data_IF_558060447096
#
_entry.id   IF_558060447096
#
_cell.length_a   1.000
_cell.length_b   1.000
_cell.length_c   1.000
_cell.angle_alpha   90.00
_cell.angle_beta   90.00
_cell.angle_gamma   90.00
#
_symmetry.space_group_name_H-M   'P 1'
#
loop_
_entity.id
_entity.type
_entity.pdbx_description
1 polymer ?
#
# COMPACT_ATOMS: atom_id res chain seq x y z
N UNK A 1 5.63 6.79 25.66
CA UNK A 1 6.32 6.93 24.18
C UNK A 1 7.18 5.66 23.41
N UNK A 2 7.91 5.36 24.44
CA UNK A 2 9.08 3.86 23.73
C UNK A 2 7.98 3.19 23.48
N UNK A 3 7.43 2.55 24.40
CA UNK A 3 6.14 1.48 24.38
C UNK A 3 5.68 1.24 23.28
N UNK A 4 5.18 2.09 22.42
CA UNK A 4 4.18 1.60 21.76
C UNK A 4 4.24 1.23 20.08
N UNK A 5 5.72 1.34 19.70
CA UNK A 5 6.32 1.99 18.88
C UNK A 5 7.13 0.55 19.00
N UNK A 6 7.79 0.05 20.16
CA UNK A 6 8.37 -1.38 20.32
C UNK A 6 6.83 -2.55 19.46
N UNK A 7 5.76 -1.98 20.07
CA UNK A 7 4.47 -3.17 20.13
C UNK A 7 4.23 -3.74 19.25
N UNK A 8 4.29 -2.37 17.92
CA UNK A 8 3.79 -2.82 17.11
C UNK A 8 5.07 -3.24 15.96
N UNK A 9 6.46 -2.96 16.29
CA UNK A 9 7.24 -3.18 15.30
C UNK A 9 8.32 -4.69 16.11
N UNK A 10 7.90 -4.92 17.12
CA UNK A 10 8.02 -6.64 17.26
C UNK A 10 7.39 -7.95 16.37
N UNK A 11 6.01 -6.96 16.41
CA UNK A 11 4.88 -8.39 16.50
C UNK A 11 4.74 -8.61 14.38
N UNK A 12 5.84 -7.61 13.62
CA UNK A 12 5.75 -7.73 12.01
C UNK A 12 7.06 -8.33 11.51
N UNK A 13 7.99 -8.75 13.20
CA UNK A 13 8.63 -10.09 13.38
C UNK A 13 8.67 -11.36 14.32
N UNK A 14 7.21 -11.65 13.83
CA UNK A 14 6.65 -12.72 15.07
C UNK A 14 6.60 -13.71 13.94
N UNK A 15 6.66 -15.17 14.44
CA UNK A 15 6.28 -16.49 14.01
C UNK A 15 4.85 -16.45 14.04
N UNK A 16 3.98 -17.01 13.48
CA UNK A 16 3.22 -17.53 13.51
C UNK A 16 2.61 -19.17 12.76
N UNK A 17 2.64 -19.98 13.70
CA UNK A 17 2.76 -20.94 14.17
C UNK A 17 0.95 -21.55 14.25
N UNK A 18 0.84 -22.43 13.24
CA UNK A 18 -0.65 -23.16 13.48
C UNK A 18 -0.87 -24.38 14.11
N UNK A 19 0.06 -24.97 15.02
CA UNK A 19 -0.16 -25.94 15.94
C UNK A 19 0.35 -25.14 17.23
N UNK A 20 -0.51 -25.34 18.51
CA UNK A 20 0.24 -25.01 19.86
C UNK A 20 1.62 -25.95 20.25
N UNK A 21 2.02 -26.99 19.73
CA UNK A 21 3.05 -27.52 20.38
C UNK A 21 4.09 -26.93 19.31
N UNK A 22 3.63 -26.95 17.64
CA UNK A 22 5.36 -25.65 17.31
C UNK A 22 5.20 -24.74 17.87
N UNK A 23 4.14 -23.81 18.55
CA UNK A 23 4.37 -22.69 19.44
C UNK A 23 5.24 -22.60 20.43
N UNK A 24 4.98 -23.85 21.03
CA UNK A 24 5.46 -23.96 23.00
C UNK A 24 7.25 -24.50 22.12
N UNK A 25 7.45 -25.21 20.97
CA UNK A 25 8.81 -25.73 20.52
C UNK A 25 9.50 -24.04 20.17
N UNK A 26 9.07 -23.61 19.45
CA UNK A 26 9.85 -22.13 18.81
C UNK A 26 10.08 -20.79 19.88
N UNK A 27 8.87 -21.06 20.62
CA UNK A 27 8.62 -19.77 22.02
C UNK A 27 9.57 -20.39 23.03
N UNK A 28 10.36 -21.63 23.56
CA UNK A 28 11.34 -22.29 24.22
C UNK A 28 12.54 -22.25 23.44
N UNK A 29 12.92 -22.47 22.20
CA UNK A 29 14.39 -22.64 21.62
C UNK A 29 14.34 -20.95 21.16
N UNK A 30 13.48 -20.32 20.79
CA UNK A 30 13.78 -18.96 20.87
C UNK A 30 13.94 -17.46 21.38
N UNK A 31 13.38 -18.07 22.73
CA UNK A 31 13.80 -17.40 24.14
C UNK A 31 14.82 -16.47 24.14
N UNK A 32 15.63 -16.85 23.92
CA UNK A 32 17.03 -15.77 24.04
C UNK A 32 17.03 -14.57 22.67
N UNK A 33 16.39 -14.50 21.91
CA UNK A 33 16.39 -13.58 21.00
C UNK A 33 14.65 -12.74 21.09
N UNK A 34 14.10 -13.05 21.81
CA UNK A 34 13.26 -12.68 22.56
C UNK A 34 12.48 -11.92 20.98
N UNK A 35 11.85 -13.18 20.50
CA UNK A 35 10.99 -13.03 19.29
C UNK A 35 9.69 -13.71 19.58
N UNK A 36 8.70 -12.82 19.54
CA UNK A 36 7.33 -13.12 19.50
C UNK A 36 6.72 -14.11 18.35
N UNK A 37 6.26 -15.52 18.96
CA UNK A 37 5.90 -16.17 18.41
C UNK A 37 4.19 -16.07 18.98
N UNK A 38 3.28 -16.10 17.75
CA UNK A 38 1.74 -16.45 17.71
C UNK A 38 1.65 -17.27 16.95
N UNK A 39 0.12 -18.23 17.54
CA UNK A 39 -0.58 -19.11 17.32
C UNK A 39 -1.54 -19.13 16.09
N UNK A 40 -1.63 -19.45 15.37
CA UNK A 40 -2.77 -19.29 14.46
C UNK A 40 -4.33 -19.85 15.10
N UNK A 41 -5.13 -19.48 15.52
CA UNK A 41 -6.45 -19.95 15.92
C UNK A 41 -7.53 -19.63 14.78
N UNK A 42 -7.66 -21.09 14.12
CA UNK A 42 -8.94 -20.90 13.54
C UNK A 42 -10.14 -20.11 14.27
N UNK A 43 -10.82 -19.18 13.40
CA UNK A 43 -11.73 -18.43 14.56
C UNK A 43 -13.19 -18.65 13.25
N UNK A 44 -13.95 -19.95 13.81
CA UNK A 44 -15.06 -20.13 13.28
C UNK A 44 -15.94 -19.23 12.70
N UNK A 45 -16.07 -18.44 14.36
CA UNK A 45 -17.13 -17.96 15.17
C UNK A 45 -16.70 -16.25 14.65
N UNK A 46 -15.61 -16.02 13.83
CA UNK A 46 -15.67 -14.38 13.64
C UNK A 46 -16.91 -14.21 12.29
N UNK A 47 -17.91 -13.39 12.65
CA UNK A 47 -18.65 -12.52 11.62
C UNK A 47 -17.38 -11.83 11.26
N UNK A 48 -16.94 -11.99 10.22
CA UNK A 48 -16.22 -11.08 9.63
C UNK A 48 -17.46 -9.33 9.56
N UNK A 49 -17.76 -8.66 10.05
CA UNK A 49 -18.13 -7.61 9.71
C UNK A 49 -18.45 -6.93 8.10
N UNK A 50 -19.45 -7.01 7.35
CA UNK A 50 -19.47 -6.18 6.21
C UNK A 50 -18.09 -5.18 6.11
N UNK A 51 -17.53 -4.79 5.16
CA UNK A 51 -16.96 -3.47 4.81
C UNK A 51 -17.53 -2.79 4.25
N UNK A 52 -18.28 -1.86 4.74
CA UNK A 52 -18.91 -0.79 4.20
C UNK A 52 -18.77 0.41 4.04
N UNK A 53 -18.18 1.11 3.36
CA UNK A 53 -18.04 2.64 3.23
C UNK A 53 -19.16 3.32 3.33
N UNK A 54 -19.65 4.01 3.90
CA UNK A 54 -20.75 5.22 4.01
C UNK A 54 -20.36 6.41 3.21
N UNK A 55 -21.35 7.17 2.10
CA UNK A 55 -21.13 8.57 1.88
C UNK A 55 -20.29 9.67 2.58
N UNK A 56 -21.04 9.73 4.06
CA UNK A 56 -20.40 11.17 4.97
C UNK A 56 -18.80 10.33 5.49
N UNK A 57 -18.37 9.20 5.49
CA UNK A 57 -17.00 8.82 5.86
C UNK A 57 -16.37 9.04 4.29
N UNK A 58 -16.58 8.79 3.14
CA UNK A 58 -16.08 9.21 1.43
C UNK A 58 -15.66 10.67 1.62
N UNK A 59 -17.38 11.36 2.19
CA UNK A 59 -16.85 13.37 2.90
C UNK A 59 -15.86 13.22 3.47
N UNK A 60 -15.39 12.99 4.23
CA UNK A 60 -14.53 13.20 5.65
C UNK A 60 -12.94 12.21 5.44
N UNK A 61 -12.66 11.76 3.98
CA UNK A 61 -11.36 11.39 3.08
C UNK A 61 -11.40 9.71 3.77
N UNK A 62 -12.25 8.99 4.56
CA UNK A 62 -11.85 7.56 4.84
C UNK A 62 -12.11 6.91 3.24
N UNK A 63 -11.06 5.87 2.55
CA UNK A 63 -10.98 5.35 1.38
C UNK A 63 -11.51 3.92 2.00
N UNK A 64 -11.00 3.59 2.51
CA UNK A 64 -10.47 1.60 3.57
C UNK A 64 -10.16 1.48 4.15
N UNK A 65 -10.43 -0.18 5.02
CA UNK A 65 -10.05 0.06 6.37
C UNK A 65 -8.57 -1.32 5.84
N UNK A 66 -8.28 -0.86 7.65
CA UNK A 66 -6.66 -1.54 7.04
C UNK A 66 -6.60 -3.35 6.98
N UNK A 67 -7.67 -3.96 7.29
CA UNK A 67 -7.55 -5.09 7.01
C UNK A 67 -8.05 -5.65 5.00
N UNK A 68 -8.37 -4.44 4.74
CA UNK A 68 -9.28 -4.80 2.61
C UNK A 68 -7.63 -4.14 2.03
N UNK A 69 -6.27 -3.48 2.66
CA UNK A 69 -5.88 -2.71 1.39
C UNK A 69 -4.06 -3.60 1.81
N UNK A 70 -3.90 -4.63 2.43
CA UNK A 70 -3.04 -5.70 1.93
C UNK A 70 -2.92 -7.20 1.64
N UNK A 71 -2.48 -7.77 1.17
CA UNK A 71 -2.41 -9.68 0.66
C UNK A 71 -1.40 -9.95 1.51
N UNK A 72 -1.93 -10.93 2.17
CA UNK A 72 -1.32 -12.24 2.95
C UNK A 72 -2.16 -13.32 3.06
N UNK A 73 -1.15 -14.84 3.13
CA UNK A 73 -1.90 -15.53 3.45
C UNK A 73 -3.31 -15.71 4.28
N UNK A 74 -4.24 -16.81 4.17
CA UNK A 74 -5.33 -16.78 5.57
C UNK A 74 -5.27 -16.21 6.94
N UNK A 75 -4.41 -17.61 7.23
CA UNK A 75 -3.51 -17.35 8.61
C UNK A 75 -2.96 -16.28 9.14
N UNK A 76 -2.19 -15.93 8.37
CA UNK A 76 -1.57 -14.89 8.52
C UNK A 76 -2.21 -13.44 8.52
N UNK A 77 -3.54 -12.72 8.14
CA UNK A 77 -4.34 -12.05 7.79
C UNK A 77 -5.26 -12.05 9.17
N UNK A 78 -5.72 -13.20 9.15
CA UNK A 78 -6.49 -13.32 10.17
C UNK A 78 -6.08 -13.23 11.58
N UNK A 79 -4.48 -13.34 12.00
CA UNK A 79 -3.41 -13.33 13.45
C UNK A 79 -3.03 -12.10 13.75
N UNK A 80 -3.01 -11.12 11.96
CA UNK A 80 -2.95 -9.57 12.02
C UNK A 80 -4.08 -8.82 12.77
N UNK A 81 -4.91 -9.55 11.69
CA UNK A 81 -6.94 -8.96 11.67
C UNK A 81 -6.83 -9.00 13.41
N UNK A 82 -7.10 -10.27 14.09
CA UNK A 82 -7.27 -10.08 15.35
C UNK A 82 -6.24 -10.03 16.90
N UNK A 83 -5.14 -9.49 16.38
CA UNK A 83 -3.78 -9.11 17.44
C UNK A 83 -3.80 -7.59 17.14
N UNK A 84 -4.88 -6.85 16.21
CA UNK A 84 -4.55 -5.40 15.87
C UNK A 84 -6.36 -4.97 15.44
N UNK A 85 -7.05 -5.56 15.51
CA UNK A 85 -8.10 -5.23 15.58
C UNK A 85 -8.26 -3.70 14.03
N UNK A 86 -7.56 -4.88 12.96
CA UNK A 86 -7.26 -4.17 12.08
C UNK A 86 -8.89 -3.78 11.22
N UNK A 87 -9.77 -5.02 11.25
CA UNK A 87 -11.11 -4.77 11.30
C UNK A 87 -11.90 -3.33 11.88
N UNK A 88 -11.00 -2.84 12.64
CA UNK A 88 -12.05 -1.32 13.27
C UNK A 88 -10.77 -0.20 13.08
N UNK A 89 -10.28 -0.35 12.36
CA UNK A 89 -8.86 0.83 12.34
C UNK A 89 -8.82 0.88 10.33
N UNK A 90 -9.29 2.60 10.21
CA UNK A 90 -9.62 2.75 8.59
C UNK A 90 -8.36 3.96 8.31
N UNK A 91 -8.79 4.12 6.80
CA UNK A 91 -7.30 4.38 6.34
C UNK A 91 -7.81 6.14 5.61
N UNK A 92 -7.47 7.16 6.06
CA UNK A 92 -8.24 8.19 5.69
C UNK A 92 -7.10 9.05 4.92
N UNK A 93 -7.28 10.35 4.45
CA UNK A 93 -6.58 11.10 3.58
C UNK A 93 -5.59 12.20 4.34
N UNK A 94 -5.18 13.13 3.80
CA UNK A 94 -4.63 14.79 4.28
C UNK A 94 -6.19 15.34 4.59
N UNK A 95 -7.16 15.10 3.98
CA UNK A 95 -8.21 16.30 4.17
C UNK A 95 -8.58 15.32 5.67
N UNK A 96 -8.73 13.80 6.09
CA UNK A 96 -9.34 13.37 6.84
C UNK A 96 -8.77 13.82 8.26
N UNK A 97 -7.09 14.00 8.33
CA UNK A 97 -5.97 14.50 9.13
C UNK A 97 -7.01 16.04 10.07
N UNK A 98 -7.68 17.00 9.18
CA UNK A 98 -8.03 18.04 8.98
C UNK A 98 -9.30 18.22 10.11
N UNK A 99 -9.94 17.25 9.48
CA UNK A 99 -11.25 17.21 10.15
C UNK A 99 -11.61 15.66 11.09
N UNK A 100 -10.50 15.53 12.22
CA UNK A 100 -10.29 13.95 12.59
C UNK A 100 -11.69 13.75 13.95
N UNK A 101 -11.49 15.26 14.37
CA UNK A 101 -12.71 15.53 15.53
C UNK A 101 -14.13 14.80 14.65
N UNK A 102 -14.08 15.06 13.61
CA UNK A 102 -15.62 14.80 12.95
C UNK A 102 -15.97 13.20 12.55
N UNK A 103 -14.47 13.06 12.64
CA UNK A 103 -14.45 11.55 11.77
C UNK A 103 -14.99 10.18 13.34
N UNK A 104 -14.36 11.01 14.63
CA UNK A 104 -15.04 10.36 16.33
C UNK A 104 -16.08 10.35 15.92
N UNK A 105 -17.16 11.28 15.84
CA UNK A 105 -18.50 10.98 15.57
C UNK A 105 -19.03 10.56 14.76
N UNK A 106 -18.75 9.87 13.85
CA UNK A 106 -19.13 8.55 13.13
C UNK A 106 -19.14 7.27 13.71
N UNK A 107 -18.44 7.67 14.90
CA UNK A 107 -18.31 6.48 15.59
C UNK A 107 -16.95 5.42 15.60
N UNK A 108 -15.76 6.38 14.32
CA UNK A 108 -14.90 5.79 13.82
C UNK A 108 -13.62 6.44 15.19
N UNK A 109 -13.01 5.10 16.09
CA UNK A 109 -12.23 5.45 16.92
C UNK A 109 -10.87 5.21 16.89
N UNK A 110 -10.50 4.36 15.10
CA UNK A 110 -9.21 4.34 14.95
C UNK A 110 -8.91 4.60 13.48
N UNK A 111 -8.11 5.41 13.23
CA UNK A 111 -7.75 5.45 11.90
C UNK A 111 -6.50 6.15 11.52
N UNK A 112 -6.00 5.66 10.32
CA UNK A 112 -4.42 6.11 9.93
C UNK A 112 -4.88 7.39 8.71
N UNK A 113 -3.67 8.36 9.20
CA UNK A 113 -3.59 9.10 7.89
C UNK A 113 -2.11 9.28 7.32
N UNK A 114 -1.62 9.94 6.54
CA UNK A 114 -0.77 9.60 6.05
C UNK A 114 0.65 9.98 6.99
N UNK A 115 0.16 11.03 8.08
CA UNK A 115 1.38 11.74 8.98
C UNK A 115 0.83 10.93 10.46
N UNK A 116 -0.33 10.85 10.45
CA UNK A 116 -0.95 10.64 11.95
C UNK A 116 -2.02 9.03 11.82
N UNK A 117 -1.53 8.52 13.19
CA UNK A 117 -2.70 7.34 13.87
C UNK A 117 -3.43 8.16 15.10
N UNK A 118 -4.35 8.07 14.88
CA UNK A 118 -5.63 8.13 15.89
C UNK A 118 -6.35 7.30 16.48
N UNK A 119 -6.31 7.52 17.53
CA UNK A 119 -7.14 6.50 18.47
C UNK A 119 -7.82 7.21 19.80
N UNK A 120 -9.52 6.88 19.23
CA UNK A 120 -10.44 7.77 20.38
C UNK A 120 -10.43 6.51 21.70
N UNK A 121 -10.42 7.28 22.92
CA UNK A 121 -11.23 6.36 23.66
C UNK A 121 -11.86 6.95 24.59
N UNK A 122 -12.84 6.02 24.84
CA UNK A 122 -13.89 6.59 25.97
C UNK A 122 -14.30 5.96 26.85
N UNK A 123 -14.15 6.59 28.35
CA UNK A 123 -14.26 6.19 29.48
C UNK A 123 -15.47 5.21 29.51
N UNK A 124 -14.96 4.46 30.30
CA UNK A 124 -16.67 3.44 30.85
C UNK A 124 -16.94 3.80 32.53
N UNK A 125 -16.15 5.10 32.89
CA UNK A 125 -16.58 4.90 34.41
C UNK A 125 -17.70 6.88 34.29
N UNK A 126 -16.98 7.33 33.57
CA UNK A 126 -17.34 9.15 33.14
C UNK A 126 -18.04 9.44 31.87
N UNK A 127 -17.56 8.56 30.42
CA UNK A 127 -18.46 8.97 29.33
C UNK A 127 -17.20 9.92 28.67
N UNK A 128 -16.16 10.47 29.01
CA UNK A 128 -14.98 11.68 29.15
C UNK A 128 -14.56 10.61 27.38
N UNK A 129 -14.60 11.45 26.70
CA UNK A 129 -13.87 10.99 25.08
C UNK A 129 -12.28 11.74 25.27
N UNK A 130 -11.27 10.99 24.85
CA UNK A 130 -9.88 11.33 24.49
C UNK A 130 -9.16 11.05 23.74
N UNK A 131 -8.33 11.37 23.36
CA UNK A 131 -7.75 10.69 21.68
C UNK A 131 -6.14 11.60 22.38
N UNK A 132 -5.90 9.98 21.55
CA UNK A 132 -3.91 10.32 21.19
C UNK A 132 -3.94 9.84 20.13
N UNK A 133 -3.00 11.16 19.25
CA UNK A 133 -2.47 11.12 18.23
C UNK A 133 -0.66 10.77 18.15
N UNK A 134 -0.84 9.63 17.42
CA UNK A 134 0.98 9.37 17.53
C UNK A 134 1.12 9.67 15.66
N UNK A 135 2.66 10.05 15.64
CA UNK A 135 2.67 10.38 14.07
C UNK A 135 3.36 9.41 13.18
N UNK A 136 3.10 8.75 12.50
CA UNK A 136 3.20 7.74 11.50
C UNK A 136 4.69 7.88 11.04
N UNK A 137 5.75 7.07 11.57
CA UNK A 137 6.94 6.90 10.89
C UNK A 137 7.46 6.31 9.79
N UNK A 138 7.91 6.68 8.38
CA UNK A 138 8.57 6.23 7.29
C UNK A 138 8.94 4.60 7.73
N UNK A 139 8.27 3.54 7.11
CA UNK A 139 7.87 2.46 7.35
C UNK A 139 9.57 2.24 6.47
N UNK A 140 9.89 1.31 7.20
CA UNK A 140 12.08 0.36 6.22
C UNK A 140 11.50 -0.89 5.57
N UNK A 141 10.64 -1.18 6.17
CA UNK A 141 10.24 -2.99 6.11
C UNK A 141 9.00 -3.13 5.31
N UNK A 142 8.22 -1.93 5.07
CA UNK A 142 7.25 -2.46 3.84
C UNK A 142 7.47 -1.40 2.53
N UNK A 143 9.06 -1.10 2.59
CA UNK A 143 9.39 -0.74 1.16
C UNK A 143 10.28 -1.53 0.52
N UNK A 144 10.85 -2.71 1.03
CA UNK A 144 11.69 -3.30 0.13
C UNK A 144 11.32 -4.38 -0.42
N UNK A 145 9.57 -4.44 -0.82
CA UNK A 145 8.97 -5.55 -1.30
C UNK A 145 8.54 -5.09 -2.72
N UNK A 146 8.69 -3.63 -3.34
CA UNK A 146 7.97 -2.78 -4.41
C UNK A 146 9.41 -2.99 -5.46
N UNK A 147 10.89 -3.47 -4.90
CA UNK A 147 11.70 -3.16 -5.51
C UNK A 147 11.96 -3.70 -6.70
N UNK A 148 12.36 -4.66 -6.75
CA UNK A 148 13.30 -5.89 -7.73
C UNK A 148 12.12 -6.09 -8.69
N UNK A 149 11.08 -6.34 -8.85
CA UNK A 149 9.86 -6.85 -9.54
C UNK A 149 9.35 -5.47 -10.65
N UNK A 150 9.48 -4.49 -9.79
CA UNK A 150 8.71 -3.41 -10.30
C UNK A 150 10.32 -2.66 -11.18
N UNK A 151 11.40 -3.11 -10.61
CA UNK A 151 12.16 -1.99 -11.24
C UNK A 151 12.43 -3.37 -12.66
N UNK A 152 12.22 -4.40 -12.45
CA UNK A 152 12.71 -5.34 -13.54
C UNK A 152 11.96 -5.27 -15.07
N UNK A 153 10.23 -4.77 -14.11
CA UNK A 153 9.05 -4.50 -15.23
C UNK A 153 9.20 -2.90 -16.02
N UNK A 154 9.77 -1.97 -14.95
CA UNK A 154 10.11 -0.83 -15.49
C UNK A 154 11.52 -0.69 -16.55
N UNK A 155 12.41 -1.87 -16.17
CA UNK A 155 13.53 -1.63 -17.31
C UNK A 155 13.35 -2.46 -18.45
N UNK A 156 11.83 -3.45 -18.57
CA UNK A 156 11.67 -4.24 -19.73
C UNK A 156 10.88 -2.81 -20.78
N UNK A 157 10.18 -2.75 -19.58
CA UNK A 157 9.29 -1.38 -20.52
C UNK A 157 9.98 0.04 -21.28
N UNK A 158 10.89 0.25 -20.44
CA UNK A 158 11.94 0.98 -20.82
C UNK A 158 12.65 0.78 -22.45
N UNK A 159 13.33 -0.30 -22.63
CA UNK A 159 14.15 -1.27 -23.21
C UNK A 159 12.97 -1.32 -24.42
N UNK A 160 11.40 -1.90 -24.31
CA UNK A 160 10.90 -1.91 -25.06
C UNK A 160 10.43 -0.54 -25.57
N UNK A 161 10.24 0.72 -25.09
CA UNK A 161 10.46 1.38 -25.76
C UNK A 161 11.50 2.68 -26.35
N UNK A 162 12.69 2.23 -26.15
CA UNK A 162 13.32 2.52 -26.89
C UNK A 162 14.07 1.61 -28.58
N UNK A 163 13.56 0.24 -28.76
CA UNK A 163 13.47 -0.04 -29.45
C UNK A 163 12.55 0.14 -30.29
N UNK A 164 11.23 0.57 -29.56
CA UNK A 164 10.71 1.64 -30.59
C UNK A 164 11.01 2.68 -30.92
N UNK A 165 11.71 3.33 -30.18
CA UNK A 165 12.22 4.86 -30.95
C UNK A 165 12.94 4.46 -32.07
N UNK A 166 14.33 3.38 -31.67
CA UNK A 166 15.01 3.27 -32.69
C UNK A 166 14.48 3.05 -34.08
N UNK A 167 13.04 1.81 -33.97
CA UNK A 167 12.51 1.87 -35.47
C UNK A 167 12.23 3.06 -35.89
N UNK A 168 11.61 3.57 -35.35
CA UNK A 168 10.87 4.98 -35.62
C UNK A 168 11.84 5.88 -36.35
N UNK A 169 12.70 6.21 -35.76
CA UNK A 169 14.16 6.82 -36.65
C UNK A 169 14.56 6.34 -37.63
N UNK A 170 14.64 5.08 -37.89
CA UNK A 170 15.07 4.30 -39.08
C UNK A 170 13.91 4.46 -40.04
N UNK A 171 12.57 4.57 -39.73
CA UNK A 171 11.68 4.71 -40.96
C UNK A 171 11.64 6.21 -41.39
N UNK A 172 11.75 7.51 -40.04
CA UNK A 172 11.92 8.79 -40.49
C UNK A 172 13.30 8.97 -41.37
N UNK A 173 14.79 8.17 -41.40
CA UNK A 173 15.72 8.45 -42.37
C UNK A 173 14.86 8.44 -43.22
N UNK A 174 14.56 6.55 -43.91
CA UNK A 174 14.33 6.59 -45.18
C UNK A 174 13.18 7.22 -45.60
N UNK A 175 11.89 7.52 -45.01
CA UNK A 175 10.78 8.22 -45.42
C UNK A 175 11.66 9.47 -46.00
N UNK A 176 12.26 10.25 -45.29
CA UNK A 176 13.03 11.85 -45.38
C UNK A 176 14.51 11.07 -46.98
N UNK A 177 15.18 10.81 -47.01
CA UNK A 177 15.56 9.88 -48.35
C UNK A 177 14.39 9.87 -49.54
N UNK A 178 13.16 9.51 -49.23
CA UNK A 178 12.31 9.27 -50.36
C UNK A 178 12.30 10.73 -50.78
N UNK A 179 11.69 11.70 -49.48
CA UNK A 179 10.79 12.56 -49.60
C UNK A 179 12.04 13.81 -50.73
N UNK A 180 13.47 13.51 -50.08
CA UNK A 180 14.50 14.48 -51.48
C UNK A 180 14.64 13.71 -53.02
N UNK A 181 14.48 12.34 -52.72
CA UNK A 181 14.14 11.79 -53.94
C UNK A 181 13.06 12.57 -55.25
N UNK A 182 12.13 12.19 -54.27
CA UNK A 182 10.77 13.10 -55.47
C UNK A 182 11.17 14.37 -55.27
N UNK A 183 11.55 15.35 -54.25
CA UNK A 183 11.67 17.02 -54.82
C UNK A 183 12.62 16.80 -55.79
N UNK A 184 14.02 15.72 -55.94
CA UNK A 184 15.04 16.70 -57.04
C UNK A 184 14.54 15.59 -58.57
N UNK A 185 13.56 14.39 -58.28
CA UNK A 185 12.23 14.57 -59.16
C UNK A 185 11.50 15.33 -60.07
N UNK A 186 10.74 15.81 -59.36
CA UNK A 186 10.14 17.12 -59.28
C UNK A 186 10.87 18.26 -60.04
N UNK A 187 11.65 18.69 -59.30
CA UNK A 187 12.74 20.10 -59.90
C UNK A 187 13.39 19.46 -60.94
N UNK A 188 13.21 17.97 -61.26
CA UNK A 188 14.03 18.50 -62.69
C UNK A 188 12.48 18.28 -63.77
N UNK A 189 11.44 17.35 -63.76
CA UNK A 189 10.24 17.83 -64.45
C UNK A 189 10.24 19.50 -64.81
N UNK A 190 10.52 19.91 -63.96
CA UNK A 190 10.05 21.69 -63.56
C UNK A 190 10.84 22.20 -64.98
N UNK A 191 12.13 22.10 -65.15
CA UNK A 191 12.81 22.34 -65.69
C UNK A 191 12.39 21.52 -66.85
N UNK A 192 11.78 20.86 -67.21
CA UNK A 192 11.32 19.61 -68.68
C UNK A 192 10.20 21.30 -69.47
N UNK A 193 9.69 21.21 -68.17
CA UNK A 193 8.36 22.22 -68.94
C UNK A 193 8.50 23.34 -68.73
N UNK A 194 9.31 24.74 -68.81
CA UNK A 194 9.76 25.70 -69.00
C UNK A 194 10.36 25.71 -70.06
N UNK A 195 11.28 24.80 -71.35
CA UNK A 195 11.20 24.78 -72.16
C UNK A 195 10.00 24.45 -72.99
#
# INVERSE_FOLDING_TARGET
MKRVKQKLFKKLFSFITQDPDDRDFLVKNLRLFDVPVLNYVRNEDRHKEPFQISEEMRKLGISSRLDQVFDSPDAVKEVLTSQFALEHSYIGSRETDQKADEVSKLGILDFWTPENHYRWSVSRYGGHVSAIVEPVARSRLLVCSTDTGEIERLRSKKKELEEIIDDLEENFKSLQIEQRLLEDEAAKLHKQRVF
#
